data_IF_699675653241
#
_entry.id   IF_699675653241
#
_cell.length_a   1.000
_cell.length_b   1.000
_cell.length_c   1.000
_cell.angle_alpha   90.00
_cell.angle_beta   90.00
_cell.angle_gamma   90.00
#
_symmetry.space_group_name_H-M   'P 1'
#
loop_
_entity.id
_entity.type
_entity.pdbx_description
1 polymer ?
#
# COMPACT_ATOMS: atom_id res chain seq x y z
N UNK A 1 -22.24 -21.57 74.95
CA UNK A 1 -23.33 -21.16 74.08
C UNK A 1 -23.12 -19.87 73.10
N UNK A 2 -23.08 -19.93 72.09
CA UNK A 2 -23.42 -18.72 71.26
C UNK A 2 -21.75 -18.07 70.80
N UNK A 3 -21.32 -17.77 69.99
CA UNK A 3 -21.39 -18.09 68.43
C UNK A 3 -20.40 -17.64 67.55
N UNK A 4 -19.78 -18.42 66.84
CA UNK A 4 -18.48 -17.48 65.68
C UNK A 4 -18.92 -16.42 64.76
N UNK A 5 -18.50 -15.88 64.43
CA UNK A 5 -18.89 -14.87 62.85
C UNK A 5 -17.19 -14.98 62.30
N UNK A 6 -17.19 -15.24 61.55
CA UNK A 6 -16.30 -15.77 60.42
C UNK A 6 -16.15 -14.64 59.52
N UNK A 7 -15.41 -13.54 59.34
CA UNK A 7 -15.86 -12.43 58.02
C UNK A 7 -14.96 -12.83 56.92
N UNK A 8 -15.66 -13.29 56.04
CA UNK A 8 -15.57 -13.98 54.78
C UNK A 8 -15.22 -11.97 53.89
N UNK A 9 -13.85 -11.76 53.50
CA UNK A 9 -13.25 -11.33 52.21
C UNK A 9 -13.60 -11.64 50.78
N UNK A 10 -14.81 -11.14 50.61
CA UNK A 10 -14.79 -11.28 49.09
C UNK A 10 -14.58 -10.35 48.26
N UNK A 11 -13.16 -10.82 47.62
CA UNK A 11 -12.89 -9.55 46.66
C UNK A 11 -13.72 -10.08 45.46
N UNK A 12 -14.22 -9.28 45.47
CA UNK A 12 -15.12 -9.06 43.79
C UNK A 12 -14.39 -8.51 42.88
N UNK A 13 -13.21 -8.93 41.98
CA UNK A 13 -12.77 -8.75 40.80
C UNK A 13 -14.00 -8.04 40.06
N UNK A 14 -14.21 -7.11 39.83
CA UNK A 14 -14.68 -6.43 38.30
C UNK A 14 -13.98 -6.55 37.05
N UNK A 15 -14.64 -7.50 36.22
CA UNK A 15 -13.98 -7.42 35.21
C UNK A 15 -14.63 -6.70 34.13
N UNK A 16 -14.02 -5.71 33.76
CA UNK A 16 -13.86 -4.53 33.13
C UNK A 16 -13.27 -4.96 31.97
N UNK A 17 -14.75 -5.78 31.24
CA UNK A 17 -14.71 -5.87 29.46
C UNK A 17 -14.50 -4.59 29.02
N UNK A 18 -13.00 -4.61 28.13
CA UNK A 18 -12.93 -3.20 27.87
C UNK A 18 -13.76 -3.45 26.48
N UNK A 19 -14.49 -2.34 26.35
CA UNK A 19 -14.96 -2.07 24.63
C UNK A 19 -14.13 -1.71 23.31
N UNK A 20 -13.67 -2.49 22.89
CA UNK A 20 -12.76 -2.25 21.73
C UNK A 20 -12.96 -1.14 20.67
N UNK A 21 -12.17 -0.20 20.65
CA UNK A 21 -12.59 1.15 20.09
C UNK A 21 -13.03 0.75 18.30
N UNK A 22 -14.18 0.80 17.78
CA UNK A 22 -14.57 0.35 16.64
C UNK A 22 -14.34 1.54 15.77
N UNK A 23 -13.61 2.05 14.75
CA UNK A 23 -13.20 3.01 13.72
C UNK A 23 -13.92 2.69 12.49
N UNK A 24 -15.10 3.87 12.21
CA UNK A 24 -15.48 4.16 10.72
C UNK A 24 -15.25 4.82 10.09
N UNK A 25 -14.65 4.91 8.88
CA UNK A 25 -14.03 5.65 7.65
C UNK A 25 -14.77 5.82 6.75
N UNK A 26 -14.83 6.90 6.24
CA UNK A 26 -15.45 6.64 4.57
C UNK A 26 -13.96 6.32 3.35
N UNK A 27 -14.30 5.83 2.30
CA UNK A 27 -13.16 5.27 1.61
C UNK A 27 -13.64 4.72 0.72
N UNK A 28 -12.49 4.87 -0.57
CA UNK A 28 -12.33 4.18 -1.86
C UNK A 28 -11.56 2.89 -2.19
N UNK A 29 -12.29 2.09 -2.53
CA UNK A 29 -11.06 1.19 -3.07
C UNK A 29 -10.70 1.01 -4.51
N UNK A 30 -9.84 1.24 -5.02
CA UNK A 30 -9.24 0.87 -6.57
C UNK A 30 -9.28 -0.02 -7.12
N UNK A 31 -10.14 -0.11 -7.92
CA UNK A 31 -10.32 -1.52 -9.09
C UNK A 31 -10.25 -1.31 -10.25
N UNK A 32 -10.15 -2.02 -11.36
CA UNK A 32 -9.71 -1.92 -12.57
C UNK A 32 -10.92 -0.73 -13.38
N UNK A 33 -11.86 -0.56 -12.96
CA UNK A 33 -12.89 0.30 -14.02
C UNK A 33 -12.90 1.51 -13.07
N UNK A 34 -12.08 1.76 -12.15
CA UNK A 34 -12.59 2.77 -11.55
C UNK A 34 -12.46 2.98 -9.99
N UNK A 35 -13.28 3.20 -9.17
CA UNK A 35 -12.99 3.19 -7.62
C UNK A 35 -14.44 2.40 -7.03
N UNK A 36 -14.47 2.02 -5.71
CA UNK A 36 -15.83 1.47 -5.50
C UNK A 36 -15.98 1.96 -4.14
N UNK A 37 -16.72 2.53 -3.79
CA UNK A 37 -17.10 3.63 -2.96
C UNK A 37 -17.45 2.34 -1.47
N UNK A 38 -17.31 2.69 -0.44
CA UNK A 38 -17.22 2.19 0.83
C UNK A 38 -16.79 2.66 2.10
N UNK A 39 -16.90 1.69 3.10
CA UNK A 39 -16.35 2.14 4.87
C UNK A 39 -15.75 1.39 4.73
N UNK A 40 -14.51 1.83 5.57
CA UNK A 40 -13.23 0.97 6.54
C UNK A 40 -13.58 1.27 7.87
N UNK A 41 -14.13 -0.28 8.01
CA UNK A 41 -13.97 0.00 9.69
C UNK A 41 -12.72 -1.10 10.24
N UNK A 42 -12.24 -0.39 10.73
CA UNK A 42 -11.15 -0.85 11.88
C UNK A 42 -11.75 -1.26 12.84
N UNK A 43 -11.23 -2.82 13.71
CA UNK A 43 -11.86 -3.05 14.88
C UNK A 43 -10.64 -4.41 15.75
N UNK A 44 -9.98 -3.85 16.79
CA UNK A 44 -8.96 -4.60 17.20
C UNK A 44 -7.77 -5.38 16.39
N UNK A 45 -7.91 -6.23 15.85
CA UNK A 45 -6.95 -7.30 14.51
C UNK A 45 -8.02 -7.05 12.93
N UNK A 46 -8.54 -6.83 13.18
CA UNK A 46 -9.66 -6.25 11.91
C UNK A 46 -9.85 -5.40 11.00
N UNK A 47 -9.40 -5.54 9.87
CA UNK A 47 -9.88 -4.39 9.11
C UNK A 47 -10.99 -4.77 7.62
N UNK A 48 -12.41 -4.27 8.00
CA UNK A 48 -13.23 -4.93 6.93
C UNK A 48 -13.47 -3.52 6.53
N UNK A 49 -14.00 -3.70 5.18
CA UNK A 49 -14.20 -2.68 3.69
C UNK A 49 -15.62 -3.28 3.38
N UNK A 50 -15.86 -2.30 3.72
CA UNK A 50 -17.76 -2.60 3.28
C UNK A 50 -18.11 -1.57 2.20
N UNK A 51 -18.60 -2.69 0.80
CA UNK A 51 -19.08 -1.62 -0.87
C UNK A 51 -20.06 -1.40 0.15
N UNK A 52 -20.71 -0.24 -0.71
CA UNK A 52 -21.76 0.70 -0.44
C UNK A 52 -22.67 0.40 -1.16
N UNK A 53 -22.50 -0.36 -2.38
CA UNK A 53 -23.35 -0.49 -3.53
C UNK A 53 -23.48 -2.15 -3.19
N UNK A 54 -22.62 -2.75 -3.16
CA UNK A 54 -22.83 -4.78 -2.92
C UNK A 54 -22.49 -5.02 -1.93
N UNK A 55 -22.94 -4.91 -0.69
CA UNK A 55 -22.56 -5.51 0.49
C UNK A 55 -21.88 -6.53 0.45
N UNK A 56 -22.39 -8.00 -0.23
CA UNK A 56 -21.91 -9.07 -0.33
C UNK A 56 -20.66 -9.24 -1.10
N UNK A 57 -20.14 -8.17 -1.41
CA UNK A 57 -18.58 -7.94 -2.21
C UNK A 57 -18.21 -7.55 -1.07
N UNK A 58 -18.24 -7.00 0.05
CA UNK A 58 -17.49 -6.69 1.42
C UNK A 58 -16.54 -7.76 1.53
N UNK A 59 -15.52 -7.48 2.45
CA UNK A 59 -14.56 -8.08 2.70
C UNK A 59 -13.79 -8.33 4.09
N UNK A 60 -13.25 -8.99 4.94
CA UNK A 60 -12.54 -8.45 6.14
C UNK A 60 -11.15 -9.18 5.79
N UNK A 61 -10.10 -8.72 6.32
CA UNK A 61 -8.64 -8.92 6.45
C UNK A 61 -8.01 -8.72 8.02
N UNK A 62 -8.11 -9.74 8.51
CA UNK A 62 -6.82 -10.11 9.48
C UNK A 62 -5.38 -9.10 9.59
N UNK A 63 -5.23 -8.43 10.42
CA UNK A 63 -3.58 -7.91 10.46
C UNK A 63 -3.10 -8.64 10.55
N UNK A 64 -2.98 -9.74 11.18
CA UNK A 64 -1.56 -11.14 10.78
C UNK A 64 -1.59 -11.31 9.06
N UNK A 65 -2.84 -10.54 8.58
CA UNK A 65 -2.94 -11.40 7.26
C UNK A 65 -1.70 -10.42 6.08
N UNK A 66 -1.86 -8.98 6.83
CA UNK A 66 -1.12 -7.71 6.25
C UNK A 66 0.29 -8.08 5.96
N UNK A 67 0.83 -8.35 4.86
CA UNK A 67 2.41 -8.66 4.73
C UNK A 67 3.10 -7.04 4.46
N UNK A 68 2.45 -5.64 4.35
CA UNK A 68 2.96 -4.77 4.02
C UNK A 68 1.98 -3.32 3.79
N UNK A 69 2.22 -2.37 4.36
CA UNK A 69 1.54 -1.56 3.80
C UNK A 69 2.68 -0.04 3.42
N UNK A 70 2.26 0.49 2.57
CA UNK A 70 2.42 1.79 1.71
C UNK A 70 1.65 2.71 1.79
N UNK A 71 1.57 4.05 2.37
CA UNK A 71 1.30 5.07 1.64
C UNK A 71 1.85 5.75 0.30
N UNK A 72 1.02 5.93 -0.49
CA UNK A 72 1.50 6.38 -2.08
C UNK A 72 -0.23 7.67 -2.09
N UNK A 73 0.58 8.68 -2.19
CA UNK A 73 -0.09 10.10 -1.82
C UNK A 73 -1.17 9.94 -0.82
N UNK A 74 -2.16 10.46 -1.10
CA UNK A 74 -3.13 10.44 -0.17
C UNK A 74 -3.85 8.72 0.43
N UNK A 75 -3.56 7.76 -0.21
CA UNK A 75 -4.34 6.35 -0.37
C UNK A 75 -3.13 5.70 0.54
N UNK A 76 -3.61 4.44 0.74
CA UNK A 76 -2.78 3.28 1.34
C UNK A 76 -2.58 2.10 0.60
N UNK A 77 -1.77 1.36 0.35
CA UNK A 77 -1.46 0.14 -0.76
C UNK A 77 -1.34 -1.10 0.47
N UNK A 78 -2.07 -1.80 0.69
CA UNK A 78 -1.62 -2.85 1.71
C UNK A 78 -1.84 -4.34 0.78
N UNK A 79 -0.38 -5.03 1.05
CA UNK A 79 -0.49 -5.91 0.84
C UNK A 79 -0.53 -7.11 1.79
N UNK A 80 -0.99 -8.28 1.25
CA UNK A 80 -1.72 -9.55 2.01
C UNK A 80 -1.05 -10.64 1.54
N UNK A 81 -0.36 -11.91 2.50
CA UNK A 81 -0.24 -13.10 2.60
C UNK A 81 -1.31 -14.07 1.53
N UNK A 82 -2.53 -13.82 2.00
CA UNK A 82 -2.98 -14.61 1.39
C UNK A 82 -4.39 -13.60 1.19
N UNK A 83 -4.88 -14.45 -0.31
CA UNK A 83 -5.60 -13.64 -1.44
C UNK A 83 -7.38 -13.30 -0.03
N UNK A 84 -7.82 -12.02 -0.80
CA UNK A 84 -9.74 -11.66 -0.57
C UNK A 84 -10.42 -12.11 -1.48
N UNK A 85 -11.15 -11.83 -1.52
CA UNK A 85 -12.28 -12.32 -2.49
C UNK A 85 -12.67 -10.55 -2.15
N UNK A 86 -13.26 -9.92 -3.16
CA UNK A 86 -13.38 -8.61 -3.51
C UNK A 86 -14.82 -8.76 -4.63
N UNK A 87 -15.13 -7.41 -5.36
CA UNK A 87 -16.03 -7.01 -6.04
C UNK A 87 -15.41 -7.33 -7.56
N UNK A 88 -14.30 -7.24 -7.62
CA UNK A 88 -13.50 -7.82 -8.88
C UNK A 88 -12.83 -9.26 -8.97
N UNK A 89 -12.28 -9.65 -7.79
CA UNK A 89 -12.38 -11.15 -7.99
C UNK A 89 -11.57 -11.13 -6.77
N UNK A 90 -10.17 -12.19 -6.30
CA UNK A 90 -9.25 -12.10 -5.64
C UNK A 90 -8.24 -11.98 -5.67
N UNK A 91 -8.01 -10.93 -4.72
CA UNK A 91 -6.80 -9.96 -4.56
C UNK A 91 -5.75 -10.12 -3.29
N UNK A 92 -4.40 -9.90 -3.67
CA UNK A 92 -3.66 -10.10 -2.63
C UNK A 92 -2.94 -8.43 -2.40
N UNK A 93 -3.72 -7.42 -2.88
CA UNK A 93 -3.21 -5.93 -2.19
C UNK A 93 -4.44 -4.89 -2.92
N UNK A 94 -4.36 -4.50 -1.54
CA UNK A 94 -5.90 -3.69 -1.76
C UNK A 94 -5.43 -1.78 -1.81
N UNK A 95 -5.75 -1.25 -2.88
CA UNK A 95 -5.77 0.33 -2.69
C UNK A 95 -6.07 0.99 -2.24
N UNK A 96 -6.53 1.72 -1.17
CA UNK A 96 -7.45 2.38 -0.50
C UNK A 96 -7.20 3.56 -0.01
N UNK A 97 -8.35 4.32 -0.47
CA UNK A 97 -7.95 6.34 -0.37
C UNK A 97 -9.44 6.73 0.69
N UNK A 98 -8.97 7.29 1.37
CA UNK A 98 -10.23 7.76 2.75
C UNK A 98 -10.38 8.82 2.49
N UNK A 99 -11.48 9.17 2.70
CA UNK A 99 -11.72 10.65 2.38
C UNK A 99 -11.44 12.00 2.99
N UNK A 100 -10.45 11.45 4.14
CA UNK A 100 -9.81 12.21 5.18
C UNK A 100 -8.49 12.02 5.02
N UNK A 101 -7.65 12.62 4.52
CA UNK A 101 -5.88 12.14 4.59
C UNK A 101 -5.34 11.75 6.09
N UNK A 102 -6.03 12.62 7.19
CA UNK A 102 -5.52 12.39 8.34
C UNK A 102 -6.06 10.82 9.24
N UNK A 103 -7.23 10.76 8.07
CA UNK A 103 -7.85 9.24 8.45
C UNK A 103 -6.69 7.80 7.78
N UNK A 104 -6.32 8.20 6.99
CA UNK A 104 -5.22 6.99 6.41
C UNK A 104 -3.93 7.15 6.53
N UNK A 105 -3.43 8.50 8.02
CA UNK A 105 -2.39 7.91 8.64
C UNK A 105 -2.83 7.29 10.11
N UNK A 106 -4.24 7.44 10.54
CA UNK A 106 -5.03 6.72 11.46
C UNK A 106 -5.12 5.18 11.44
N UNK A 107 -6.08 4.90 9.92
CA UNK A 107 -5.33 3.45 9.76
C UNK A 107 -4.05 3.15 9.69
N UNK A 108 -3.02 3.41 8.42
CA UNK A 108 -1.72 3.30 9.02
C UNK A 108 -1.12 3.02 10.31
N UNK A 109 -1.36 3.68 11.29
CA UNK A 109 -0.61 3.69 12.53
C UNK A 109 -1.41 2.77 13.23
N UNK A 110 -2.91 2.00 13.24
CA UNK A 110 -3.56 0.85 13.96
C UNK A 110 -2.72 -0.36 12.86
N UNK A 111 -2.66 -0.26 11.56
CA UNK A 111 -1.65 -1.29 11.36
C UNK A 111 -0.43 -1.78 11.86
N UNK A 112 0.14 -0.69 11.89
CA UNK A 112 1.56 -0.84 12.42
C UNK A 112 1.34 -1.38 13.43
N UNK A 113 0.69 -0.96 15.09
CA UNK A 113 0.68 -1.00 16.14
C UNK A 113 0.55 -2.51 16.50
N UNK A 114 0.55 -3.32 15.81
CA UNK A 114 0.16 -5.25 15.49
C UNK A 114 1.02 -5.90 14.54
N UNK A 115 1.68 -5.72 13.66
CA UNK A 115 2.24 -6.13 13.26
C UNK A 115 4.18 -6.10 14.00
N UNK A 116 4.20 -7.14 14.37
CA UNK A 116 5.39 -7.23 15.41
C UNK A 116 6.45 -7.04 14.39
N UNK A 117 7.17 -6.08 14.78
CA UNK A 117 8.29 -5.88 13.90
C UNK A 117 9.08 -6.61 13.89
N UNK A 118 9.20 -7.47 12.95
CA UNK A 118 10.63 -8.37 12.76
C UNK A 118 11.71 -7.60 13.46
N UNK A 119 12.76 -8.05 13.71
CA UNK A 119 13.71 -6.86 13.86
C UNK A 119 14.58 -6.40 12.93
N UNK A 120 14.24 -5.50 12.29
CA UNK A 120 15.08 -4.69 11.20
C UNK A 120 16.56 -4.52 12.07
N UNK A 121 17.51 -5.28 11.71
CA UNK A 121 18.80 -5.17 11.89
C UNK A 121 19.05 -3.45 11.82
N UNK A 122 19.17 -3.11 12.96
CA UNK A 122 19.52 -1.69 13.01
C UNK A 122 20.82 -1.28 12.36
N UNK A 123 20.84 -1.32 10.83
CA UNK A 123 21.28 -0.10 9.58
C UNK A 123 20.34 1.22 9.77
N UNK A 124 20.85 2.09 10.01
CA UNK A 124 20.11 3.63 9.87
C UNK A 124 19.66 3.57 8.28
N UNK A 125 18.33 2.80 7.95
CA UNK A 125 17.75 3.21 6.96
C UNK A 125 16.90 4.74 7.15
N UNK A 126 18.08 5.42 6.51
CA UNK A 126 17.25 6.82 6.22
C UNK A 126 16.17 6.41 5.05
N UNK A 127 14.95 6.95 5.61
CA UNK A 127 13.61 6.52 4.85
C UNK A 127 14.08 6.50 3.65
N UNK A 128 14.20 5.90 2.82
CA UNK A 128 14.63 5.90 1.78
C UNK A 128 13.50 6.37 0.47
N UNK A 129 13.42 7.73 -0.15
CA UNK A 129 12.14 8.00 -0.52
C UNK A 129 12.09 7.23 -1.39
N UNK A 130 10.76 7.04 -1.47
CA UNK A 130 9.60 5.45 -2.28
C UNK A 130 8.73 6.56 -2.66
N UNK A 131 8.26 6.45 -3.89
CA UNK A 131 7.70 7.20 -4.49
C UNK A 131 6.83 6.26 -5.58
N UNK A 132 5.37 6.82 -6.04
CA UNK A 132 5.07 5.52 -6.39
C UNK A 132 3.55 6.67 -7.46
N UNK A 133 3.24 6.48 -8.63
CA UNK A 133 2.76 7.07 -9.72
C UNK A 133 1.56 6.07 -10.00
N UNK A 134 0.14 6.29 -10.00
CA UNK A 134 -0.82 5.58 -11.06
C UNK A 134 -0.36 5.34 -12.45
N UNK A 135 -0.08 4.49 -13.31
CA UNK A 135 0.57 4.23 -14.82
C UNK A 135 -0.13 3.68 -15.33
N UNK A 136 -0.26 4.37 -16.53
CA UNK A 136 -0.70 3.34 -17.46
C UNK A 136 0.21 2.63 -18.70
N UNK A 137 0.69 1.59 -19.07
CA UNK A 137 1.45 1.30 -20.70
C UNK A 137 0.51 1.34 -21.21
N UNK A 138 1.43 2.03 -22.61
CA UNK A 138 0.34 2.30 -23.85
C UNK A 138 0.90 0.60 -24.77
N UNK A 139 0.69 -0.18 -25.13
CA UNK A 139 0.48 -0.84 -26.06
C UNK A 139 -0.01 -0.74 -27.65
N UNK A 140 0.67 -1.13 -28.76
CA UNK A 140 0.59 -0.61 -30.02
C UNK A 140 -1.36 -1.43 -30.19
N UNK A 141 -1.89 -2.22 -29.43
CA UNK A 141 -3.00 -3.05 -29.16
C UNK A 141 -3.24 -2.78 -27.46
N UNK A 142 -4.05 -2.18 -27.11
CA UNK A 142 -4.71 -1.90 -25.43
C UNK A 142 -3.72 -1.00 -25.02
N UNK A 143 -3.78 -1.24 -23.50
CA UNK A 143 -2.94 -0.71 -22.35
C UNK A 143 -3.09 -1.29 -21.23
N UNK A 144 -2.17 -1.33 -20.63
CA UNK A 144 -2.10 -2.08 -18.84
C UNK A 144 -1.62 -0.91 -17.51
N UNK A 145 -3.06 -1.07 -17.19
CA UNK A 145 -3.30 -0.28 -16.06
C UNK A 145 -2.13 -0.85 -14.93
N UNK A 146 -1.54 0.24 -14.23
CA UNK A 146 -0.49 -0.34 -13.28
C UNK A 146 -0.25 0.44 -12.63
N UNK A 147 0.91 0.28 -11.47
CA UNK A 147 1.33 1.35 -10.61
C UNK A 147 3.31 1.65 -10.80
N UNK A 148 3.43 2.86 -11.61
CA UNK A 148 4.85 2.99 -11.16
C UNK A 148 5.53 3.35 -9.87
N UNK A 149 6.48 2.26 -9.50
CA UNK A 149 6.84 2.69 -8.07
C UNK A 149 8.59 3.07 -8.33
N UNK A 150 8.75 3.80 -7.50
CA UNK A 150 10.35 4.45 -7.68
C UNK A 150 10.97 4.19 -6.01
N UNK A 151 12.11 3.07 -6.04
CA UNK A 151 12.79 2.94 -5.00
C UNK A 151 14.06 3.56 -4.36
N UNK A 152 14.87 2.98 -3.73
CA UNK A 152 16.07 3.56 -3.67
C UNK A 152 17.27 2.80 -4.96
N UNK A 153 16.87 1.90 -5.09
CA UNK A 153 17.18 0.76 -5.71
C UNK A 153 16.78 0.14 -7.56
N UNK A 154 15.56 0.34 -7.31
CA UNK A 154 14.64 0.08 -8.24
C UNK A 154 13.49 0.74 -8.76
N UNK A 155 13.71 0.55 -10.39
CA UNK A 155 12.19 1.40 -10.69
C UNK A 155 11.30 -0.52 -11.12
N UNK A 156 10.08 -0.21 -10.57
CA UNK A 156 8.62 -1.31 -10.88
C UNK A 156 7.49 -0.67 -11.53
N UNK A 157 7.49 -1.41 -12.57
CA UNK A 157 5.83 -0.97 -13.07
C UNK A 157 5.10 -2.35 -12.79
N UNK A 158 4.34 -2.26 -12.05
CA UNK A 158 3.50 -3.24 -11.44
C UNK A 158 1.66 -3.26 -12.06
N UNK A 159 1.50 -4.15 -13.21
CA UNK A 159 0.49 -4.43 -13.49
C UNK A 159 -0.90 -4.31 -13.04
N UNK A 160 -1.87 -4.00 -12.90
CA UNK A 160 -3.44 -4.28 -12.14
C UNK A 160 -4.04 -5.46 -12.75
N UNK A 161 -3.70 -5.97 -13.69
CA UNK A 161 -4.67 -6.77 -14.74
C UNK A 161 -4.20 -7.52 -14.96
N UNK A 162 -2.49 -7.60 -15.58
CA UNK A 162 -1.96 -8.50 -16.17
C UNK A 162 -0.23 -8.68 -15.46
N UNK A 163 -0.39 -9.47 -14.80
CA UNK A 163 1.12 -9.86 -14.11
C UNK A 163 2.04 -10.43 -14.92
N UNK A 164 2.19 -10.70 -16.36
CA UNK A 164 3.39 -10.73 -17.34
C UNK A 164 3.50 -9.19 -17.69
N UNK A 165 3.13 -8.41 -17.57
CA UNK A 165 3.13 -7.08 -17.58
C UNK A 165 3.74 -6.04 -16.80
N UNK A 166 3.99 -6.90 -15.66
CA UNK A 166 4.72 -6.32 -15.00
C UNK A 166 6.50 -6.49 -14.67
N UNK A 167 7.13 -5.57 -14.43
CA UNK A 167 8.51 -5.04 -14.86
C UNK A 167 9.24 -4.39 -13.90
N UNK A 168 10.60 -5.24 -13.36
CA UNK A 168 11.43 -4.29 -12.82
C UNK A 168 12.88 -4.29 -13.04
N UNK A 169 13.34 -3.39 -13.14
CA UNK A 169 14.77 -2.69 -13.49
C UNK A 169 15.24 -2.51 -12.06
N UNK A 170 17.01 -2.49 -11.52
CA UNK A 170 17.71 -2.34 -11.35
C UNK A 170 18.12 -1.24 -11.35
N UNK A 171 18.08 0.16 -10.95
CA UNK A 171 18.40 1.66 -11.53
C UNK A 171 19.93 1.57 -12.17
N UNK A 172 20.91 0.64 -12.02
CA UNK A 172 21.87 0.33 -12.76
C UNK A 172 21.95 0.26 -14.16
N UNK A 173 20.68 -0.90 -14.48
CA UNK A 173 19.93 -1.28 -15.39
C UNK A 173 19.13 -0.54 -16.74
N UNK A 174 19.20 0.63 -16.23
CA UNK A 174 18.57 1.47 -16.75
C UNK A 174 19.50 2.56 -17.59
N UNK A 175 19.32 2.96 -18.84
CA UNK A 175 20.47 3.44 -19.63
C UNK A 175 20.24 4.84 -19.77
N UNK A 176 18.83 4.93 -19.82
CA UNK A 176 17.84 6.33 -20.03
C UNK A 176 16.88 6.80 -19.61
N UNK A 177 16.90 7.35 -18.63
CA UNK A 177 15.27 7.46 -18.38
C UNK A 177 14.95 9.30 -19.27
N UNK A 178 14.34 9.03 -20.08
CA UNK A 178 13.67 10.70 -20.83
C UNK A 178 11.83 11.06 -19.58
N UNK A 179 11.43 11.87 -19.69
CA UNK A 179 10.65 12.50 -19.38
C UNK A 179 9.96 13.73 -20.99
N UNK A 180 8.78 12.69 -21.39
CA UNK A 180 8.08 13.90 -22.58
C UNK A 180 7.65 15.37 -21.61
N UNK A 181 6.79 14.97 -20.22
CA UNK A 181 5.85 15.85 -19.95
C UNK A 181 6.23 15.33 -18.52
N UNK A 182 4.96 16.02 -17.40
CA UNK A 182 5.29 15.25 -15.97
C UNK A 182 4.32 13.77 -15.96
N UNK A 183 3.48 13.55 -17.01
CA UNK A 183 2.47 12.76 -16.70
C UNK A 183 3.30 11.22 -17.65
N UNK A 184 4.38 11.66 -18.49
CA UNK A 184 4.93 10.58 -19.50
C UNK A 184 6.14 10.11 -19.49
N UNK A 185 6.41 9.35 -19.12
CA UNK A 185 8.08 8.83 -19.07
C UNK A 185 8.23 7.80 -19.61
N UNK A 186 9.56 7.67 -20.24
CA UNK A 186 10.29 6.42 -21.15
C UNK A 186 11.30 6.26 -20.24
N UNK A 187 11.29 5.03 -19.86
CA UNK A 187 12.53 4.04 -19.28
C UNK A 187 12.73 3.39 -20.44
N UNK A 188 14.68 3.40 -20.46
CA UNK A 188 15.20 2.57 -21.79
C UNK A 188 16.57 2.00 -21.30
N UNK A 189 16.25 0.65 -20.76
CA UNK A 189 17.50 -0.08 -20.24
C UNK A 189 18.50 -0.26 -21.32
N UNK A 190 19.37 -1.02 -20.69
CA UNK A 190 20.74 -1.42 -21.32
C UNK A 190 19.87 -2.64 -21.91
N UNK A 191 18.92 -3.17 -21.65
CA UNK A 191 18.63 -4.99 -22.19
C UNK A 191 17.69 -4.94 -22.40
N UNK A 192 16.92 -5.35 -23.32
CA UNK A 192 15.17 -5.41 -23.55
C UNK A 192 14.84 -4.26 -24.72
N UNK A 193 13.22 -3.92 -24.58
CA UNK A 193 12.76 -3.08 -25.54
C UNK A 193 12.67 -1.93 -24.31
N UNK A 194 12.57 -0.32 -24.90
CA UNK A 194 11.79 0.57 -24.10
C UNK A 194 10.69 0.66 -23.67
N UNK A 195 9.92 1.19 -22.28
CA UNK A 195 8.82 1.33 -21.97
C UNK A 195 8.59 2.48 -21.83
N UNK A 196 7.39 3.20 -22.22
CA UNK A 196 6.76 4.06 -22.08
C UNK A 196 5.36 3.94 -21.04
N UNK A 197 5.40 5.00 -20.29
CA UNK A 197 3.91 5.06 -19.15
C UNK A 197 3.87 6.16 -19.28
N UNK A 198 2.72 5.91 -19.31
CA UNK A 198 1.34 7.57 -19.28
C UNK A 198 1.29 7.55 -17.03
N UNK A 199 1.64 8.29 -16.86
CA UNK A 199 1.15 8.44 -15.79
C UNK A 199 0.02 9.58 -14.75
N UNK A 200 -0.65 9.39 -14.07
CA UNK A 200 -2.45 10.29 -13.91
C UNK A 200 -1.69 10.55 -12.29
N UNK A 201 -3.01 11.28 -11.77
CA UNK A 201 -2.68 12.03 -10.82
C UNK A 201 -2.05 13.05 -10.95
N UNK A 202 -0.97 12.97 -10.00
CA UNK A 202 -0.11 14.25 -9.86
C UNK A 202 0.99 14.49 -10.89
N UNK A 203 1.00 13.45 -11.64
CA UNK A 203 2.39 12.95 -12.62
C UNK A 203 3.33 13.21 -11.40
N UNK A 204 4.83 13.47 -12.44
CA UNK A 204 6.00 13.24 -11.51
C UNK A 204 6.50 14.61 -12.03
N UNK A 205 7.16 15.14 -10.74
CA UNK A 205 7.26 17.15 -10.81
C UNK A 205 9.15 16.80 -10.98
N UNK A 206 9.28 17.97 -11.33
CA UNK A 206 10.65 18.18 -11.62
C UNK A 206 12.11 18.13 -10.29
N UNK A 207 11.49 17.70 -9.46
CA UNK A 207 12.28 17.81 -8.36
C UNK A 207 12.57 16.08 -8.50
N UNK A 208 11.35 15.49 -8.73
CA UNK A 208 11.54 13.99 -8.14
C UNK A 208 12.27 13.10 -9.28
N UNK A 209 11.89 13.66 -10.49
CA UNK A 209 12.28 13.50 -11.85
C UNK A 209 13.99 13.67 -12.19
N UNK A 210 14.42 14.83 -11.34
CA UNK A 210 15.63 14.83 -11.41
C UNK A 210 16.53 14.03 -10.53
N UNK A 211 15.76 13.82 -8.93
CA UNK A 211 16.23 13.12 -8.13
C UNK A 211 16.19 11.55 -8.45
N UNK A 212 15.31 11.27 -8.89
CA UNK A 212 15.51 9.85 -9.81
C UNK A 212 16.92 9.38 -10.93
N UNK A 213 17.10 10.43 -12.16
CA UNK A 213 17.82 10.67 -12.60
C UNK A 213 19.33 10.57 -12.09
N UNK A 214 19.38 11.52 -11.10
CA UNK A 214 20.56 11.30 -9.87
C UNK A 214 21.24 9.76 -9.67
N UNK A 215 20.01 9.54 -8.60
CA UNK A 215 20.27 8.14 -7.98
C UNK A 215 20.13 7.03 -9.44
N UNK A 216 20.06 6.94 -10.53
CA UNK A 216 20.29 6.17 -11.79
C UNK A 216 21.93 6.40 -11.73
N UNK A 217 22.16 7.68 -12.19
CA UNK A 217 23.46 7.70 -12.74
C UNK A 217 24.66 7.13 -11.54
N UNK A 218 24.23 7.64 -10.41
CA UNK A 218 25.14 6.80 -8.93
C UNK A 218 25.29 5.63 -9.23
N UNK A 219 24.01 5.00 -9.09
CA UNK A 219 23.97 3.25 -9.31
C UNK A 219 24.37 2.77 -10.43
N UNK A 220 25.03 3.19 -11.68
CA UNK A 220 25.55 3.31 -12.62
C UNK A 220 27.03 3.68 -12.37
N UNK A 221 27.52 4.67 -11.31
CA UNK A 221 28.61 4.64 -11.72
C UNK A 221 29.51 3.79 -10.15
N UNK A 222 28.65 3.07 -9.03
CA UNK A 222 29.08 2.23 -8.10
C UNK A 222 29.37 0.83 -9.33
N UNK A 223 29.08 0.72 -10.30
CA UNK A 223 29.44 -1.26 -10.37
C UNK A 223 31.69 -0.83 -10.65
N UNK A 224 31.60 -1.85 -10.26
CA UNK A 224 33.00 -2.18 -10.34
C UNK A 224 33.37 -3.05 -11.90
#
# INVERSE_FOLDING_TARGET
>A
MKHWIMAGFVCAAAVAWGQSEVRVYSAELSAPFGAVAGKVVVHETMLTFVDSEKPEASFTVDKSNVQSITRVGDGLVVQLKKPVKDRVGESNRLSLRLAVPSESTAVEQWLQQGVAAAPAKAGEVKAESRWSFPARRNKLLGGTDGTLVVTAERLIFESLDKAEDTRRWDLKEIKELKRKNPYEVEIIPFTGEKYELKLSGSGMETEQFRELVDRITRARSARP
#
